data_IF_272048874791
#
_entry.id   IF_272048874791
#
_cell.length_a   1.000
_cell.length_b   1.000
_cell.length_c   1.000
_cell.angle_alpha   90.00
_cell.angle_beta   90.00
_cell.angle_gamma   90.00
#
_symmetry.space_group_name_H-M   'P 1'
#
loop_
_entity.id
_entity.type
_entity.pdbx_description
1 polymer ?
#
# COMPACT_ATOMS: atom_id res chain seq x y z
N UNK A 1 -6.37 5.97 -31.76
CA UNK A 1 -6.96 5.25 -32.12
C UNK A 1 -6.75 4.11 -31.15
N UNK A 2 -5.02 4.14 -31.42
CA UNK A 2 -4.28 2.22 -30.67
C UNK A 2 -3.84 2.95 -29.58
N UNK A 3 -3.97 4.18 -29.17
CA UNK A 3 -3.95 4.09 -27.33
C UNK A 3 -4.71 4.03 -26.29
N UNK A 4 -6.40 3.86 -27.10
CA UNK A 4 -7.31 3.57 -26.29
C UNK A 4 -7.46 2.08 -25.72
N UNK A 5 -7.10 1.23 -26.88
CA UNK A 5 -7.32 -0.25 -27.34
C UNK A 5 -5.80 -0.91 -26.35
N UNK A 6 -4.88 -0.36 -26.57
CA UNK A 6 -3.94 -0.94 -25.74
C UNK A 6 -3.89 -0.81 -23.66
N UNK A 7 -4.87 0.68 -23.88
CA UNK A 7 -5.36 1.08 -22.16
C UNK A 7 -6.18 -0.09 -21.78
N UNK A 8 -7.47 -0.55 -22.78
CA UNK A 8 -8.43 -1.41 -22.38
C UNK A 8 -7.86 -2.89 -22.21
N UNK A 9 -6.76 -3.35 -23.12
CA UNK A 9 -6.24 -4.29 -22.70
C UNK A 9 -5.35 -4.35 -21.67
N UNK A 10 -4.55 -3.18 -21.38
CA UNK A 10 -3.52 -3.17 -20.24
C UNK A 10 -5.25 -3.53 -19.04
N UNK A 11 -5.91 -2.50 -18.79
CA UNK A 11 -6.89 -3.04 -17.65
C UNK A 11 -8.11 -4.31 -17.32
N UNK A 12 -7.94 -4.91 -18.99
CA UNK A 12 -8.03 -6.55 -19.05
C UNK A 12 -7.41 -7.53 -18.23
N UNK A 13 -5.97 -7.09 -18.09
CA UNK A 13 -5.17 -8.02 -17.35
C UNK A 13 -5.22 -8.67 -15.83
N UNK A 14 -5.69 -7.47 -15.20
CA UNK A 14 -5.96 -7.60 -13.75
C UNK A 14 -6.97 -8.78 -13.51
N UNK A 15 -7.52 -8.59 -14.25
CA UNK A 15 -9.03 -9.82 -13.87
C UNK A 15 -8.45 -10.89 -14.78
N UNK A 16 -7.86 -11.06 -16.09
CA UNK A 16 -8.12 -12.40 -16.37
C UNK A 16 -6.57 -13.32 -15.30
N UNK A 17 -5.46 -12.39 -14.90
CA UNK A 17 -4.39 -13.16 -14.43
C UNK A 17 -5.00 -13.16 -12.81
N UNK A 18 -5.78 -11.99 -12.11
CA UNK A 18 -6.44 -11.91 -10.79
C UNK A 18 -7.07 -13.36 -10.69
N UNK A 19 -8.20 -13.72 -11.79
CA UNK A 19 -8.83 -14.85 -11.82
C UNK A 19 -8.21 -15.99 -11.37
N UNK A 20 -6.98 -15.86 -12.05
CA UNK A 20 -6.09 -17.04 -11.85
C UNK A 20 -5.42 -17.79 -9.90
N UNK A 21 -5.10 -16.43 -9.79
CA UNK A 21 -3.88 -16.44 -8.66
C UNK A 21 -4.55 -15.75 -7.54
N UNK A 22 -6.07 -15.36 -7.70
CA UNK A 22 -6.42 -14.68 -6.35
C UNK A 22 -6.98 -15.72 -5.59
N UNK A 23 -7.20 -15.83 -4.47
CA UNK A 23 -8.51 -16.03 -3.13
C UNK A 23 -9.09 -15.17 -2.94
N UNK A 24 -10.68 -15.89 -3.54
CA UNK A 24 -12.14 -15.38 -3.36
C UNK A 24 -12.87 -16.18 -3.26
N UNK A 25 -14.30 -15.45 -2.80
CA UNK A 25 -15.44 -16.72 -2.70
C UNK A 25 -16.00 -16.59 -4.23
N UNK A 26 -15.96 -18.20 -4.66
CA UNK A 26 -16.82 -18.33 -5.56
C UNK A 26 -18.36 -18.34 -5.60
N UNK A 27 -19.00 -18.17 -6.66
CA UNK A 27 -19.82 -18.51 -6.93
C UNK A 27 -20.91 -19.92 -7.09
N UNK A 28 -21.87 -20.59 -5.60
CA UNK A 28 -22.00 -21.65 -4.96
C UNK A 28 -22.29 -22.33 -6.70
N UNK A 29 -21.98 -23.72 -7.05
CA UNK A 29 -22.18 -24.35 -8.13
C UNK A 29 -23.59 -24.41 -8.14
N UNK A 30 -23.02 -25.41 -6.54
CA UNK A 30 -25.28 -26.17 -6.39
C UNK A 30 -25.86 -25.64 -6.66
N UNK A 31 -25.77 -24.08 -6.09
CA UNK A 31 -27.43 -22.88 -6.01
C UNK A 31 -27.53 -23.09 -7.59
N UNK A 32 -26.54 -22.76 -8.44
CA UNK A 32 -26.94 -22.66 -9.60
C UNK A 32 -27.46 -23.56 -10.86
N UNK A 33 -26.79 -24.47 -10.12
CA UNK A 33 -27.83 -26.57 -10.37
C UNK A 33 -28.96 -25.93 -9.96
N UNK A 34 -29.27 -25.94 -8.45
CA UNK A 34 -30.86 -25.53 -8.36
C UNK A 34 -31.49 -25.02 -8.74
N UNK A 35 -31.15 -23.56 -9.32
CA UNK A 35 -32.19 -22.44 -9.78
C UNK A 35 -31.96 -23.27 -11.35
N UNK A 36 -31.44 -24.24 -12.12
CA UNK A 36 -31.61 -24.12 -13.45
C UNK A 36 -32.55 -25.52 -13.28
N UNK A 37 -33.25 -26.59 -12.53
CA UNK A 37 -34.06 -27.11 -12.26
C UNK A 37 -35.32 -26.82 -12.33
N UNK A 38 -36.33 -27.53 -13.15
CA UNK A 38 -37.49 -27.24 -13.77
C UNK A 38 -38.64 -26.62 -12.39
N UNK A 39 -39.57 -25.65 -12.88
CA UNK A 39 -40.33 -24.87 -11.87
C UNK A 39 -41.10 -26.00 -10.51
N UNK A 40 -41.32 -27.23 -11.62
CA UNK A 40 -41.89 -28.81 -10.53
C UNK A 40 -41.47 -28.77 -9.34
N UNK A 41 -39.50 -29.14 -9.48
CA UNK A 41 -38.67 -29.46 -8.83
C UNK A 41 -38.23 -28.47 -7.94
N UNK A 42 -38.06 -27.79 -8.34
CA UNK A 42 -36.99 -26.44 -7.27
C UNK A 42 -38.35 -25.11 -7.67
N UNK A 43 -38.74 -24.37 -6.77
CA UNK A 43 -39.31 -23.04 -6.47
C UNK A 43 -38.82 -22.24 -5.83
N UNK A 44 -38.09 -21.25 -6.45
CA UNK A 44 -37.04 -20.62 -6.22
C UNK A 44 -37.32 -18.82 -5.15
N UNK A 45 -39.27 -19.07 -5.29
CA UNK A 45 -39.77 -17.77 -4.83
C UNK A 45 -39.98 -18.72 -3.00
N UNK A 46 -39.89 -19.46 -3.28
CA UNK A 46 -39.71 -20.03 -1.50
C UNK A 46 -38.75 -19.91 -0.82
N UNK A 47 -37.93 -19.40 -1.41
CA UNK A 47 -36.85 -18.93 -1.02
C UNK A 47 -36.37 -17.51 -0.92
N UNK A 48 -37.43 -16.78 -0.85
CA UNK A 48 -36.88 -15.31 -0.92
C UNK A 48 -36.66 -14.98 0.05
N UNK A 49 -35.62 -14.00 0.22
CA UNK A 49 -35.53 -13.60 1.75
C UNK A 49 -35.06 -14.60 2.55
N UNK A 50 -34.91 -16.11 2.34
CA UNK A 50 -34.18 -16.92 3.55
C UNK A 50 -33.38 -16.62 4.25
N UNK A 51 -33.37 -16.50 5.36
CA UNK A 51 -32.49 -16.25 6.72
C UNK A 51 -32.17 -17.13 6.83
N UNK A 52 -30.58 -16.94 7.12
CA UNK A 52 -29.41 -18.03 7.26
C UNK A 52 -28.69 -17.42 8.95
N UNK A 53 -27.99 -18.59 9.23
CA UNK A 53 -26.99 -18.60 10.57
C UNK A 53 -25.98 -18.31 9.85
N UNK A 54 -25.13 -17.97 10.67
CA UNK A 54 -23.43 -17.70 10.13
C UNK A 54 -22.91 -19.27 10.52
N UNK A 55 -23.14 -20.31 10.86
CA UNK A 55 -22.91 -21.36 11.26
C UNK A 55 -23.56 -22.37 9.82
N UNK A 56 -24.63 -22.12 9.68
CA UNK A 56 -25.07 -23.01 7.84
C UNK A 56 -24.56 -22.74 6.77
N UNK A 57 -23.79 -21.24 6.68
CA UNK A 57 -23.47 -20.46 5.53
C UNK A 57 -22.09 -21.12 5.17
N UNK A 58 -22.04 -22.13 4.10
CA UNK A 58 -20.91 -22.93 3.19
C UNK A 58 -20.81 -22.09 2.12
N UNK A 59 -19.43 -21.48 2.10
CA UNK A 59 -18.79 -20.70 0.99
C UNK A 59 -18.19 -21.54 -0.20
N UNK A 60 -18.22 -21.49 -1.06
CA UNK A 60 -17.37 -22.32 -2.11
C UNK A 60 -16.01 -20.95 -2.31
N UNK A 61 -14.63 -21.34 -2.13
CA UNK A 61 -13.85 -20.29 -2.27
C UNK A 61 -12.98 -21.27 -3.22
N UNK A 62 -12.62 -20.24 -4.53
CA UNK A 62 -11.61 -20.02 -5.16
C UNK A 62 -10.42 -20.22 -4.44
N UNK A 63 -9.74 -21.16 -4.53
CA UNK A 63 -8.46 -21.55 -4.14
C UNK A 63 -7.29 -21.84 -5.62
N UNK A 64 -6.37 -21.03 -5.74
CA UNK A 64 -5.45 -21.12 -6.60
C UNK A 64 -4.78 -22.46 -7.25
N UNK A 65 -5.19 -23.55 -8.09
CA UNK A 65 -4.40 -24.70 -8.51
C UNK A 65 -3.43 -24.80 -8.99
N UNK A 66 -2.46 -25.71 -9.07
CA UNK A 66 -1.51 -25.59 -9.54
C UNK A 66 -1.06 -25.52 -11.32
N UNK A 67 -1.91 -26.00 -11.75
CA UNK A 67 -2.57 -25.85 -13.21
C UNK A 67 -2.55 -24.38 -13.67
N UNK A 68 -3.64 -23.65 -12.68
CA UNK A 68 -3.75 -22.37 -12.77
C UNK A 68 -2.32 -21.40 -12.48
N UNK A 69 -1.76 -21.47 -11.14
CA UNK A 69 -0.32 -20.85 -11.24
C UNK A 69 0.54 -20.90 -12.15
N UNK A 70 0.73 -22.55 -12.92
CA UNK A 70 1.28 -22.43 -14.25
C UNK A 70 1.33 -21.85 -15.00
N UNK A 71 -0.09 -21.59 -15.55
CA UNK A 71 -0.37 -20.59 -16.49
C UNK A 71 0.03 -19.01 -16.47
N UNK A 72 -0.13 -18.81 -14.88
CA UNK A 72 0.05 -17.71 -14.72
C UNK A 72 1.08 -17.20 -14.39
N UNK A 73 1.84 -17.96 -14.17
CA UNK A 73 3.97 -17.68 -14.64
C UNK A 73 4.27 -17.74 -16.11
N UNK A 74 3.61 -18.66 -17.06
CA UNK A 74 3.75 -18.16 -18.31
C UNK A 74 2.85 -16.45 -18.65
N UNK A 75 1.95 -15.82 -17.94
CA UNK A 75 1.75 -14.53 -18.09
C UNK A 75 2.64 -13.88 -17.73
N UNK A 76 3.28 -14.05 -16.26
CA UNK A 76 4.25 -13.02 -15.54
C UNK A 76 5.38 -13.18 -16.46
N UNK A 77 5.70 -13.85 -16.91
CA UNK A 77 7.42 -14.11 -18.26
C UNK A 77 6.36 -13.25 -19.12
N UNK A 78 5.38 -13.24 -19.93
CA UNK A 78 5.37 -12.86 -21.08
C UNK A 78 5.03 -10.78 -20.67
N UNK A 79 4.41 -10.80 -19.78
CA UNK A 79 3.67 -9.32 -19.50
C UNK A 79 4.85 -8.19 -18.61
N UNK A 80 4.89 -9.04 -18.00
CA UNK A 80 6.13 -8.41 -16.72
C UNK A 80 7.71 -8.46 -16.45
N UNK A 81 7.94 -9.49 -16.92
CA UNK A 81 9.39 -10.13 -17.09
C UNK A 81 9.97 -9.45 -17.89
N UNK A 82 9.66 -9.39 -19.10
CA UNK A 82 9.74 -9.06 -20.67
C UNK A 82 9.89 -7.08 -20.51
N UNK A 83 8.89 -6.77 -19.93
CA UNK A 83 8.93 -5.11 -20.13
C UNK A 83 9.79 -4.83 -18.54
N UNK A 84 10.36 -5.44 -17.43
CA UNK A 84 11.44 -5.07 -17.10
C UNK A 84 12.69 -5.07 -17.40
N UNK A 85 13.10 -6.28 -17.83
CA UNK A 85 14.43 -6.45 -19.11
C UNK A 85 14.29 -5.18 -19.47
N UNK A 86 13.02 -5.12 -20.68
CA UNK A 86 12.98 -3.67 -21.54
C UNK A 86 13.31 -2.51 -20.94
N UNK A 87 12.77 -2.28 -19.48
CA UNK A 87 12.70 -1.17 -19.24
C UNK A 87 14.93 -0.97 -18.44
N UNK A 88 15.37 -1.68 -18.04
CA UNK A 88 16.61 -1.98 -17.72
C UNK A 88 17.36 -1.76 -18.70
N UNK A 89 16.98 -1.21 -19.61
CA UNK A 89 18.01 -0.67 -20.70
C UNK A 89 16.86 0.52 -21.30
N UNK A 90 17.24 1.80 -20.70
CA UNK A 90 15.89 2.76 -21.11
C UNK A 90 16.41 3.61 -21.88
N UNK A 91 18.24 3.49 -22.16
CA UNK A 91 18.59 4.05 -23.61
C UNK A 91 18.31 3.34 -24.55
N UNK A 92 17.83 2.43 -24.88
CA UNK A 92 17.10 1.65 -26.36
C UNK A 92 15.55 2.37 -26.51
N UNK A 93 14.88 2.59 -25.13
CA UNK A 93 13.71 2.79 -25.78
C UNK A 93 13.06 4.51 -25.82
N UNK A 94 12.64 4.53 -27.00
CA UNK A 94 11.34 5.72 -27.10
C UNK A 94 10.91 6.25 -26.01
N UNK A 95 10.81 7.41 -25.91
CA UNK A 95 9.72 7.99 -24.55
C UNK A 95 8.95 7.79 -24.50
N UNK A 96 7.88 7.68 -25.56
CA UNK A 96 6.31 6.91 -25.78
C UNK A 96 6.99 5.68 -25.46
N UNK A 97 7.23 4.79 -25.10
CA UNK A 97 7.95 2.77 -25.29
C UNK A 97 8.01 2.76 -23.44
N UNK A 98 8.80 3.64 -23.23
CA UNK A 98 8.69 3.66 -21.59
C UNK A 98 7.62 4.13 -20.82
N UNK A 99 6.61 4.49 -21.24
CA UNK A 99 4.91 5.36 -20.65
C UNK A 99 4.19 3.92 -20.65
N UNK A 100 4.64 3.34 -21.81
CA UNK A 100 3.56 2.38 -22.15
C UNK A 100 4.34 0.99 -21.46
N UNK A 101 5.83 0.85 -21.28
CA UNK A 101 5.90 -0.22 -20.80
C UNK A 101 5.51 -0.15 -19.11
N UNK A 102 5.51 1.28 -18.48
CA UNK A 102 5.31 1.59 -17.40
C UNK A 102 3.59 0.56 -16.59
N UNK A 103 3.04 1.53 -17.81
CA UNK A 103 1.39 0.66 -17.61
C UNK A 103 1.57 -0.74 -17.69
N UNK A 104 2.16 -1.44 -18.79
CA UNK A 104 1.82 -3.04 -18.17
C UNK A 104 2.58 -3.27 -17.43
N UNK A 105 3.54 -3.06 -16.94
CA UNK A 105 4.29 -3.61 -15.40
C UNK A 105 3.07 -2.83 -14.15
N UNK A 106 2.40 -1.78 -14.48
CA UNK A 106 1.68 -1.48 -13.40
C UNK A 106 0.19 -2.75 -12.93
N UNK A 107 -0.53 -2.72 -14.61
CA UNK A 107 -1.32 -3.94 -14.45
C UNK A 107 -0.72 -5.52 -14.34
N UNK A 108 0.45 -5.39 -14.44
CA UNK A 108 0.76 -6.78 -14.60
C UNK A 108 1.14 -7.23 -13.17
N UNK A 109 1.62 -5.96 -12.16
CA UNK A 109 1.58 -6.40 -11.02
C UNK A 109 0.85 -6.22 -10.15
N UNK A 110 -0.10 -5.61 -9.94
CA UNK A 110 -1.86 -5.71 -9.32
C UNK A 110 -2.08 -7.25 -9.73
N UNK A 111 -2.03 -7.67 -10.96
CA UNK A 111 -2.80 -9.17 -10.86
C UNK A 111 -1.83 -10.18 -9.82
N UNK A 112 -0.59 -9.97 -9.71
CA UNK A 112 0.31 -11.05 -9.54
C UNK A 112 0.41 -10.66 -8.14
N UNK A 113 0.13 -9.99 -7.33
CA UNK A 113 0.83 -8.96 -6.20
C UNK A 113 0.63 -10.32 -4.61
N UNK A 114 -0.74 -10.99 -5.05
CA UNK A 114 -0.78 -11.99 -3.82
C UNK A 114 0.11 -12.89 -3.64
N UNK A 115 0.94 -13.72 -5.32
CA UNK A 115 1.86 -14.99 -5.49
C UNK A 115 3.16 -14.10 -4.91
N UNK A 116 3.23 -12.89 -5.04
CA UNK A 116 4.97 -12.03 -4.90
C UNK A 116 5.25 -11.71 -3.52
N UNK A 117 6.62 -12.62 -2.86
CA UNK A 117 7.15 -12.10 -1.50
C UNK A 117 7.39 -10.77 -1.53
N UNK A 118 6.99 -9.83 -0.22
CA UNK A 118 6.93 -9.00 -0.15
C UNK A 118 8.90 -8.47 -0.21
N UNK A 119 9.23 -7.02 -0.06
CA UNK A 119 10.56 -6.66 -0.11
C UNK A 119 11.58 -7.30 0.16
N UNK A 120 12.74 -8.06 -0.14
CA UNK A 120 13.09 -8.57 0.31
C UNK A 120 14.71 -7.25 0.62
N UNK A 121 15.17 -7.79 1.98
CA UNK A 121 16.21 -6.63 2.49
C UNK A 121 17.01 -6.83 3.61
N UNK A 122 17.96 -6.39 3.99
CA UNK A 122 18.43 -6.73 5.64
C UNK A 122 17.14 -5.35 6.70
N UNK A 123 17.00 -5.95 7.66
CA UNK A 123 15.74 -5.42 8.38
C UNK A 123 16.57 -4.00 9.05
N UNK A 124 16.00 -3.04 9.18
CA UNK A 124 16.34 -1.58 9.44
C UNK A 124 15.96 -0.86 10.86
N UNK A 125 16.34 -1.58 11.70
CA UNK A 125 16.21 -0.56 13.37
C UNK A 125 16.08 0.42 13.20
N UNK A 126 14.79 1.20 13.02
CA UNK A 126 14.68 2.95 13.16
C UNK A 126 14.90 3.33 14.67
N UNK A 127 14.00 2.39 15.39
CA UNK A 127 14.51 2.68 17.19
C UNK A 127 14.88 1.58 17.75
N UNK A 128 15.58 2.00 18.51
CA UNK A 128 16.00 1.24 19.33
C UNK A 128 14.95 0.32 20.54
N UNK A 129 14.53 -0.83 20.46
CA UNK A 129 13.45 -1.53 21.57
C UNK A 129 14.18 -2.37 22.17
N UNK A 130 14.08 -2.82 23.63
CA UNK A 130 14.07 -3.22 24.52
C UNK A 130 12.85 -4.82 24.67
N UNK A 131 11.97 -4.69 23.62
CA UNK A 131 10.89 -5.46 23.26
C UNK A 131 10.87 -5.81 21.83
N UNK A 132 11.01 -7.20 21.44
CA UNK A 132 11.12 -7.53 19.91
C UNK A 132 10.20 -7.12 19.38
N UNK A 133 10.02 -6.17 18.61
CA UNK A 133 8.75 -5.48 17.53
C UNK A 133 8.95 -7.06 16.23
N UNK A 134 8.07 -7.92 16.61
CA UNK A 134 7.79 -8.77 15.68
C UNK A 134 6.77 -8.64 15.00
N UNK A 135 6.82 -8.86 13.41
CA UNK A 135 5.59 -8.19 12.70
C UNK A 135 4.11 -9.25 12.69
N UNK A 136 3.08 -8.71 12.56
CA UNK A 136 2.11 -9.50 12.48
C UNK A 136 2.07 -10.33 11.38
N UNK A 137 2.11 -11.83 11.44
CA UNK A 137 1.39 -12.92 10.32
C UNK A 137 0.32 -12.81 10.03
N UNK A 138 -0.04 -12.51 9.21
CA UNK A 138 -1.57 -12.94 8.46
C UNK A 138 -1.11 -14.28 7.64
N UNK A 139 -2.02 -14.98 7.60
CA UNK A 139 -2.09 -16.56 6.48
C UNK A 139 -3.62 -15.68 5.76
N UNK A 140 -2.84 -15.74 4.46
CA UNK A 140 -4.02 -15.38 3.18
C UNK A 140 -4.45 -16.79 2.40
N UNK A 141 -3.90 -17.73 2.77
CA UNK A 141 -4.46 -18.68 1.75
C UNK A 141 -4.57 -20.02 3.21
N UNK A 142 -5.37 -20.75 2.00
CA UNK A 142 -5.81 -22.05 2.77
C UNK A 142 -4.84 -23.54 2.24
N UNK A 143 -3.71 -23.06 1.69
CA UNK A 143 -2.37 -24.00 1.17
C UNK A 143 -1.26 -23.03 1.36
N UNK A 144 -0.29 -23.22 2.08
CA UNK A 144 1.28 -22.57 1.36
C UNK A 144 1.35 -22.38 -0.09
N UNK A 145 1.12 -21.52 -0.47
CA UNK A 145 0.83 -21.60 -2.22
C UNK A 145 2.72 -20.96 -2.11
N UNK A 146 3.56 -21.59 -2.83
CA UNK A 146 4.86 -21.41 -2.83
C UNK A 146 4.82 -20.03 -3.31
N UNK A 147 5.73 -19.07 -3.24
CA UNK A 147 6.00 -17.60 -3.55
C UNK A 147 6.41 -17.59 -4.27
N UNK A 148 5.68 -16.92 -5.65
CA UNK A 148 6.53 -16.82 -7.26
C UNK A 148 7.70 -15.90 -7.44
N UNK A 149 9.01 -16.41 -7.63
CA UNK A 149 10.20 -15.91 -7.48
C UNK A 149 10.85 -16.66 -9.16
N UNK A 150 11.71 -15.48 -9.58
CA UNK A 150 12.03 -15.83 -11.05
C UNK A 150 13.63 -15.90 -10.30
N UNK A 151 13.92 -17.34 -10.99
CA UNK A 151 15.22 -18.03 -10.81
C UNK A 151 15.75 -18.21 -9.37
N UNK A 152 14.44 -18.02 -7.74
CA UNK A 152 14.95 -17.63 -6.83
C UNK A 152 14.98 -15.84 -6.19
N UNK A 153 14.97 -15.04 -7.29
CA UNK A 153 15.04 -13.98 -7.15
C UNK A 153 13.57 -13.54 -6.85
N UNK A 154 13.62 -12.14 -5.60
CA UNK A 154 11.96 -11.40 -5.46
C UNK A 154 12.12 -10.87 -6.61
N UNK A 155 10.74 -10.70 -7.24
CA UNK A 155 10.42 -10.04 -8.68
C UNK A 155 10.12 -8.90 -7.83
N UNK A 156 9.47 -8.17 -6.46
CA UNK A 156 9.63 -6.73 -6.39
C UNK A 156 10.35 -6.22 -6.20
N UNK A 157 11.57 -7.05 -5.26
CA UNK A 157 12.92 -6.50 -6.03
C UNK A 157 13.89 -5.48 -6.82
N UNK A 158 13.61 -6.87 -8.08
CA UNK A 158 13.86 -6.34 -9.35
C UNK A 158 12.94 -5.70 -10.11
N UNK A 159 11.66 -5.22 -9.48
CA UNK A 159 10.80 -3.81 -9.76
C UNK A 159 11.78 -2.61 -9.09
N UNK A 160 11.88 -2.30 -8.08
CA UNK A 160 12.55 -1.48 -7.51
C UNK A 160 13.85 -0.91 -7.94
N UNK A 161 14.95 -2.07 -8.39
CA UNK A 161 16.19 -1.85 -8.83
C UNK A 161 15.74 -0.93 -10.39
N UNK A 162 14.65 -1.77 -11.18
CA UNK A 162 14.72 -1.48 -12.42
C UNK A 162 14.07 0.38 -12.21
N UNK A 163 13.05 0.44 -11.52
CA UNK A 163 12.50 1.72 -11.26
C UNK A 163 13.42 2.87 -10.39
N UNK A 164 14.05 2.33 -9.46
CA UNK A 164 15.67 3.28 -9.57
C UNK A 164 16.32 3.68 -10.40
N UNK A 165 17.52 2.59 -11.69
CA UNK A 165 17.61 2.90 -12.55
C UNK A 165 16.96 3.98 -13.58
N UNK A 166 15.73 3.80 -13.65
CA UNK A 166 15.07 4.79 -14.37
C UNK A 166 14.84 6.12 -14.30
N UNK A 167 14.68 6.48 -12.81
CA UNK A 167 14.42 7.42 -11.83
C UNK A 167 15.22 8.21 -12.25
N UNK A 168 17.37 8.07 -12.07
CA UNK A 168 18.24 7.84 -12.20
C UNK A 168 18.56 8.74 -13.94
N UNK A 169 18.08 7.86 -14.50
CA UNK A 169 17.73 8.22 -15.94
C UNK A 169 17.12 9.38 -16.60
N UNK A 170 15.64 9.10 -16.03
CA UNK A 170 14.97 10.43 -16.36
C UNK A 170 15.33 12.14 -15.59
N UNK A 171 15.86 11.52 -14.66
CA UNK A 171 16.64 13.25 -13.62
C UNK A 171 17.64 13.36 -14.59
N UNK A 172 18.75 12.54 -14.75
CA UNK A 172 20.06 13.12 -15.64
C UNK A 172 19.36 13.79 -17.20
N UNK A 173 18.43 13.21 -18.02
CA UNK A 173 17.72 13.65 -18.87
C UNK A 173 17.15 14.71 -18.86
N UNK A 174 16.43 15.36 -17.99
CA UNK A 174 15.52 16.32 -18.00
C UNK A 174 14.69 16.30 -18.75
N UNK A 175 13.57 14.75 -18.62
CA UNK A 175 12.30 15.03 -19.51
C UNK A 175 11.29 15.84 -18.98
N UNK A 176 10.80 16.64 -19.81
CA UNK A 176 9.77 17.80 -19.50
C UNK A 176 8.23 16.88 -19.69
N UNK A 177 8.04 15.34 -19.74
CA UNK A 177 6.96 15.30 -19.27
C UNK A 177 6.69 14.61 -17.94
N UNK A 178 6.04 14.92 -17.23
CA UNK A 178 5.64 14.31 -16.17
C UNK A 178 5.32 12.97 -15.77
N UNK A 179 4.42 12.32 -17.07
CA UNK A 179 3.60 11.21 -16.54
C UNK A 179 4.30 9.78 -16.67
N UNK A 180 5.64 9.88 -17.03
CA UNK A 180 6.75 8.61 -16.67
C UNK A 180 7.01 8.87 -15.01
N UNK A 181 7.02 9.85 -14.48
CA UNK A 181 7.32 10.23 -12.98
C UNK A 181 6.40 10.11 -12.05
N UNK A 182 4.79 10.15 -13.05
CA UNK A 182 3.87 10.15 -12.06
C UNK A 182 3.44 8.56 -12.10
N UNK A 183 3.50 7.71 -13.16
CA UNK A 183 3.87 6.36 -13.23
C UNK A 183 4.66 5.93 -12.61
N UNK A 184 6.09 6.02 -11.85
CA UNK A 184 6.55 5.43 -10.99
C UNK A 184 6.18 5.66 -9.81
N UNK A 185 5.53 6.86 -8.96
CA UNK A 185 5.05 6.95 -7.95
C UNK A 185 3.89 6.11 -8.07
N UNK A 186 3.21 5.63 -8.75
CA UNK A 186 2.28 4.62 -8.06
C UNK A 186 2.51 3.41 -8.44
N UNK A 187 3.60 2.99 -9.02
CA UNK A 187 4.25 1.43 -8.89
C UNK A 187 4.90 1.68 -7.63
N UNK A 188 5.66 2.50 -7.22
CA UNK A 188 6.23 2.31 -5.79
C UNK A 188 5.13 2.28 -4.83
N UNK A 189 4.19 3.08 -4.79
CA UNK A 189 3.11 2.71 -4.17
C UNK A 189 2.52 0.98 -4.32
N UNK A 190 1.95 1.04 -5.43
CA UNK A 190 1.74 -0.58 -5.43
C UNK A 190 2.85 -1.46 -5.25
N UNK A 191 4.31 -1.57 -5.39
CA UNK A 191 5.15 -2.51 -5.11
C UNK A 191 4.85 -2.58 -3.05
N UNK A 192 4.69 -2.07 -2.78
CA UNK A 192 5.12 -1.62 -1.09
C UNK A 192 3.72 -1.92 -0.60
N UNK A 193 2.97 -1.49 -0.85
CA UNK A 193 1.55 -1.84 -0.04
C UNK A 193 0.49 -2.61 -0.59
N UNK A 194 0.36 -2.64 -2.04
CA UNK A 194 -0.93 -4.20 -2.86
C UNK A 194 -0.20 -5.47 -2.75
N UNK A 195 -1.22 -5.90 -2.08
CA UNK A 195 -1.14 -7.64 -2.23
C UNK A 195 -2.55 -8.22 -2.53
N UNK A 196 -2.80 -8.05 -3.61
CA UNK A 196 -3.80 -8.39 -4.40
C UNK A 196 -5.19 -7.31 -4.44
N UNK A 197 -4.85 -6.36 -3.12
CA UNK A 197 -6.12 -5.56 -2.45
C UNK A 197 -5.08 -4.21 -2.39
N UNK A 198 -5.51 -3.22 -2.57
CA UNK A 198 -5.51 -1.86 -2.28
C UNK A 198 -6.13 -1.83 -1.19
N UNK A 199 -5.67 -0.62 -0.40
CA UNK A 199 -6.20 -0.08 0.95
C UNK A 199 -7.39 1.05 0.44
N UNK A 200 -7.18 1.66 -0.75
CA UNK A 200 -8.44 2.06 -1.45
C UNK A 200 -9.81 1.35 -1.69
N UNK A 201 -9.21 0.37 -2.46
CA UNK A 201 -10.01 -0.77 -2.90
C UNK A 201 -11.02 -1.61 -1.83
N UNK A 202 -10.35 -1.35 -1.13
CA UNK A 202 -10.83 -2.15 0.31
C UNK A 202 -11.79 -1.19 0.92
N UNK A 203 -11.86 -0.15 1.13
CA UNK A 203 -12.57 1.22 1.68
C UNK A 203 -13.75 1.31 1.26
N UNK A 204 -13.40 1.47 -0.56
CA UNK A 204 -14.83 1.06 -1.48
C UNK A 204 -15.78 -0.11 -1.24
N UNK A 205 -15.50 -1.54 -0.92
CA UNK A 205 -15.75 -2.25 -0.68
C UNK A 205 -16.46 -2.33 0.65
N UNK A 206 -16.07 -2.00 1.79
CA UNK A 206 -16.24 -1.57 3.08
C UNK A 206 -17.37 -0.81 2.89
N UNK A 207 -17.49 0.66 2.12
CA UNK A 207 -18.46 1.22 2.57
C UNK A 207 -19.75 0.66 1.38
N UNK A 208 -19.48 -0.04 0.26
CA UNK A 208 -20.29 -0.68 -0.32
C UNK A 208 -21.47 -1.71 0.62
N UNK A 209 -20.44 -2.72 1.34
CA UNK A 209 -20.93 -3.79 2.32
C UNK A 209 -21.94 -2.85 3.87
N UNK A 210 -21.55 -1.79 3.67
CA UNK A 210 -22.08 -0.82 4.92
C UNK A 210 -23.26 -0.64 4.52
N UNK A 211 -23.74 0.14 2.92
CA UNK A 211 -24.67 0.51 2.60
C UNK A 211 -25.56 -0.75 2.13
N UNK A 212 -25.28 -1.86 2.08
CA UNK A 212 -25.85 -3.18 1.84
C UNK A 212 -26.63 -3.99 2.95
N UNK A 213 -25.74 -4.04 4.04
CA UNK A 213 -26.02 -4.35 5.52
C UNK A 213 -27.09 -3.18 6.01
N UNK A 214 -27.10 -1.89 5.89
CA UNK A 214 -27.93 -1.18 6.05
C UNK A 214 -29.78 -1.40 5.48
N UNK A 215 -29.54 -1.60 4.18
CA UNK A 215 -31.03 -2.14 3.29
C UNK A 215 -31.48 -3.60 4.20
N UNK A 216 -30.65 -4.80 4.29
CA UNK A 216 -31.09 -5.64 4.00
C UNK A 216 -30.64 -5.82 6.10
N UNK A 217 -30.87 -4.86 7.00
CA UNK A 217 -30.65 -5.31 8.22
C UNK A 217 -31.94 -5.49 8.63
N UNK A 218 -32.02 -6.19 9.78
CA UNK A 218 -33.65 -7.11 10.54
C UNK A 218 -33.03 -6.24 11.80
N UNK A 219 -33.89 -4.87 11.95
CA UNK A 219 -33.18 -4.65 13.81
C UNK A 219 -34.14 -5.44 14.71
N UNK A 220 -35.33 -6.16 14.31
CA UNK A 220 -35.76 -6.90 15.52
C UNK A 220 -35.24 -8.49 15.91
N UNK A 221 -34.57 -8.85 15.02
CA UNK A 221 -33.67 -10.26 15.24
C UNK A 221 -32.29 -9.76 15.27
N UNK A 222 -31.81 -8.88 15.16
CA UNK A 222 -30.88 -7.82 14.98
C UNK A 222 -29.56 -8.80 14.58
N UNK A 223 -28.54 -8.98 15.05
CA UNK A 223 -27.07 -9.81 14.59
C UNK A 223 -27.25 -11.55 14.54
N UNK A 224 -28.47 -12.10 14.89
CA UNK A 224 -28.53 -13.21 15.61
C UNK A 224 -28.86 -14.21 13.63
N UNK A 225 -29.12 -13.61 12.85
CA UNK A 225 -29.93 -14.24 11.61
C UNK A 225 -29.57 -13.02 10.48
N UNK A 226 -29.19 -13.48 9.47
CA UNK A 226 -28.71 -12.43 8.27
C UNK A 226 -29.30 -13.34 6.67
N UNK A 227 -29.54 -12.51 5.71
CA UNK A 227 -29.54 -12.83 3.91
C UNK A 227 -28.15 -13.38 3.64
N UNK A 228 -28.10 -14.60 3.53
CA UNK A 228 -26.87 -15.37 2.58
C UNK A 228 -25.93 -14.21 2.00
N UNK A 229 -26.33 -13.66 1.25
CA UNK A 229 -25.35 -12.62 0.37
C UNK A 229 -24.96 -11.45 1.60
N UNK A 230 -25.62 -11.10 2.55
CA UNK A 230 -24.76 -9.99 3.76
C UNK A 230 -23.19 -11.23 4.45
N UNK A 231 -23.55 -12.24 4.75
CA UNK A 231 -22.66 -12.92 5.33
C UNK A 231 -22.10 -13.33 4.38
N UNK A 232 -21.70 -13.62 3.08
CA UNK A 232 -21.32 -14.27 2.14
C UNK A 232 -20.04 -12.66 1.77
N UNK A 233 -20.89 -11.39 1.67
CA UNK A 233 -19.78 -10.09 1.36
C UNK A 233 -19.19 -10.17 2.38
N UNK A 234 -19.60 -9.82 3.75
CA UNK A 234 -18.82 -10.12 5.07
C UNK A 234 -17.49 -10.87 5.12
N UNK A 235 -17.93 -12.52 4.73
CA UNK A 235 -16.93 -13.11 4.94
C UNK A 235 -15.54 -12.54 3.74
N UNK A 236 -15.97 -12.47 2.48
CA UNK A 236 -15.25 -11.61 1.22
C UNK A 236 -14.11 -10.73 1.80
N UNK A 237 -15.55 -9.67 2.25
CA UNK A 237 -14.59 -8.14 3.06
C UNK A 237 -12.85 -8.44 4.36
N UNK A 238 -13.83 -9.49 5.28
CA UNK A 238 -12.47 -9.47 6.35
C UNK A 238 -11.99 -10.30 5.35
N UNK A 239 -11.67 -11.56 4.37
CA UNK A 239 -10.45 -12.01 3.55
C UNK A 239 -9.70 -11.05 3.37
N UNK A 240 -10.33 -9.78 2.31
CA UNK A 240 -10.02 -8.66 1.55
C UNK A 240 -8.85 -7.66 3.09
N UNK A 241 -9.50 -7.82 4.13
CA UNK A 241 -8.86 -6.66 5.00
C UNK A 241 -7.39 -7.55 5.51
N UNK A 242 -8.10 -9.11 5.58
CA UNK A 242 -6.39 -9.75 5.89
C UNK A 242 -5.46 -9.47 4.67
N UNK A 243 -5.92 -9.39 3.59
CA UNK A 243 -4.68 -9.14 2.36
C UNK A 243 -3.62 -7.92 2.39
N UNK A 244 -4.96 -6.85 2.70
CA UNK A 244 -4.17 -5.26 3.11
C UNK A 244 -3.39 -5.46 4.73
N UNK A 245 -4.48 -6.37 5.49
CA UNK A 245 -3.15 -6.14 6.86
C UNK A 245 -1.84 -7.31 6.68
N UNK A 246 -2.13 -8.04 6.09
CA UNK A 246 -0.79 -8.87 5.77
C UNK A 246 0.43 -8.23 5.21
N UNK A 247 0.32 -6.95 3.94
CA UNK A 247 1.27 -6.29 3.57
C UNK A 247 2.07 -5.28 4.65
N UNK A 248 0.98 -4.58 5.18
CA UNK A 248 1.24 -3.28 5.95
C UNK A 248 1.78 -3.48 7.27
N UNK A 249 1.42 -4.91 7.93
CA UNK A 249 1.91 -5.13 9.63
C UNK A 249 3.28 -6.53 9.47
N UNK A 250 3.12 -7.40 8.33
CA UNK A 250 3.79 -8.54 8.05
C UNK A 250 5.38 -8.02 8.01
N UNK A 251 5.62 -6.54 7.60
CA UNK A 251 6.93 -6.39 6.95
C UNK A 251 7.68 -5.20 7.32
N UNK A 252 8.76 -5.92 8.31
CA UNK A 252 9.65 -4.83 8.55
C UNK A 252 10.48 -3.85 8.00
N UNK A 253 10.44 -2.78 8.16
CA UNK A 253 11.13 -1.54 7.35
C UNK A 253 12.63 -2.85 7.10
N UNK A 254 12.81 -2.22 5.80
CA UNK A 254 14.15 -2.95 5.04
C UNK A 254 15.00 -1.76 4.59
N UNK A 255 16.40 -2.05 3.94
CA UNK A 255 17.06 -1.34 2.98
C UNK A 255 16.10 -0.64 1.72
N UNK A 256 15.66 -2.30 0.92
CA UNK A 256 14.87 -1.68 -0.67
C UNK A 256 13.72 -0.44 -0.36
N UNK A 257 12.87 -0.40 1.13
CA UNK A 257 12.04 0.30 1.50
C UNK A 257 12.76 1.96 1.58
N UNK A 258 14.14 1.90 2.14
CA UNK A 258 14.55 3.42 2.06
C UNK A 258 15.21 3.47 0.66
N UNK A 259 15.57 2.61 0.55
CA UNK A 259 15.96 2.78 -1.44
C UNK A 259 14.71 3.44 -1.87
N UNK A 260 13.14 2.87 -1.92
CA UNK A 260 12.06 3.93 -2.35
C UNK A 260 11.59 4.83 -1.64
N UNK A 261 12.32 5.28 -0.43
CA UNK A 261 11.71 6.12 0.59
C UNK A 261 12.48 7.21 -0.49
N UNK A 262 14.09 6.80 -0.21
CA UNK A 262 15.04 7.89 -1.21
C UNK A 262 14.95 8.69 -2.51
N UNK A 263 14.01 7.66 -2.95
CA UNK A 263 13.97 8.30 -4.64
C UNK A 263 12.69 9.03 -4.91
N UNK A 264 11.80 8.62 -3.53
CA UNK A 264 10.53 9.89 -3.43
C UNK A 264 10.79 10.71 -3.23
N UNK A 265 12.10 10.94 -2.05
CA UNK A 265 12.34 11.97 -1.88
C UNK A 265 12.97 13.40 -2.93
N UNK A 266 13.98 12.04 -3.74
CA UNK A 266 14.41 13.04 -4.97
C UNK A 266 13.62 13.24 -6.23
N UNK A 267 12.39 12.64 -6.07
CA UNK A 267 10.93 13.20 -7.09
C UNK A 267 10.49 14.25 -6.25
N UNK A 268 9.77 14.17 -4.89
CA UNK A 268 9.30 15.77 -4.21
C UNK A 268 9.92 16.73 -4.29
N UNK A 269 11.66 16.71 -4.76
CA UNK A 269 12.20 18.09 -4.89
C UNK A 269 12.28 18.19 -6.55
N UNK A 270 11.52 17.47 -7.12
CA UNK A 270 11.24 17.88 -8.97
C UNK A 270 10.75 19.56 -8.96
N UNK A 271 11.12 19.70 -9.98
CA UNK A 271 10.26 21.13 -10.31
C UNK A 271 8.83 20.94 -10.61
N UNK A 272 8.38 19.23 -10.97
CA UNK A 272 7.00 19.75 -11.59
C UNK A 272 6.34 19.49 -10.23
N UNK A 273 5.36 20.42 -9.68
CA UNK A 273 4.61 20.30 -8.84
C UNK A 273 3.57 19.08 -8.98
N UNK A 274 3.15 18.77 -10.10
CA UNK A 274 2.21 17.04 -9.62
C UNK A 274 3.06 16.28 -9.76
N UNK A 275 4.33 16.04 -9.28
CA UNK A 275 5.07 15.05 -9.40
C UNK A 275 5.76 14.90 -7.74
N UNK A 276 5.62 16.36 -7.47
CA UNK A 276 5.83 16.47 -5.91
C UNK A 276 5.06 16.03 -4.88
N UNK A 277 3.91 16.62 -5.63
CA UNK A 277 1.91 15.79 -4.41
C UNK A 277 2.31 14.24 -4.60
N UNK A 278 2.50 13.84 -6.08
CA UNK A 278 2.72 12.12 -5.54
C UNK A 278 3.41 11.23 -5.45
N UNK A 279 4.50 12.10 -5.09
CA UNK A 279 5.30 11.61 -3.84
C UNK A 279 5.27 11.89 -2.98
N UNK A 280 5.03 12.89 -2.79
CA UNK A 280 4.01 13.10 -0.93
C UNK A 280 3.32 12.62 -0.80
N UNK A 281 2.60 12.10 -1.51
CA UNK A 281 1.64 11.26 -1.41
C UNK A 281 1.67 9.87 -0.90
N UNK A 282 2.74 9.17 -1.76
CA UNK A 282 3.43 7.82 -1.13
C UNK A 282 3.89 7.81 0.04
N UNK A 283 5.07 8.99 0.15
CA UNK A 283 5.35 9.17 1.03
C UNK A 283 4.57 9.14 2.47
N UNK A 284 3.46 10.20 2.19
CA UNK A 284 2.72 9.79 3.41
C UNK A 284 1.72 8.28 3.78
N UNK A 285 1.86 7.94 3.07
CA UNK A 285 1.78 6.43 3.11
C UNK A 285 2.39 5.55 3.59
N UNK A 286 3.88 5.63 3.56
CA UNK A 286 4.91 4.98 4.12
C UNK A 286 5.14 5.54 5.27
N UNK A 287 5.17 7.05 5.85
CA UNK A 287 5.13 7.47 7.10
C UNK A 287 3.97 6.32 8.12
N UNK A 288 2.56 6.36 7.07
CA UNK A 288 1.69 6.20 8.24
C UNK A 288 1.63 4.16 8.44
N UNK A 289 2.31 3.50 7.75
CA UNK A 289 2.96 1.86 7.64
C UNK A 289 4.27 1.68 8.57
N UNK A 290 5.03 2.69 8.34
CA UNK A 290 6.34 2.17 9.00
C UNK A 290 6.61 3.34 10.24
N UNK A 291 5.96 3.36 11.24
CA UNK A 291 6.33 4.22 12.01
C UNK A 291 7.60 4.38 12.19
N UNK A 292 7.98 5.53 12.59
CA UNK A 292 9.38 6.76 12.71
C UNK A 292 10.28 6.75 11.55
N UNK A 293 10.04 5.59 10.24
CA UNK A 293 10.39 5.57 9.27
C UNK A 293 11.11 7.68 8.96
N UNK A 294 10.42 8.41 9.05
CA UNK A 294 10.12 9.47 8.81
C UNK A 294 12.23 10.03 9.39
N UNK A 295 12.53 9.70 10.04
CA UNK A 295 13.66 10.11 11.14
C UNK A 295 14.91 9.89 10.08
N UNK A 296 14.77 8.86 9.46
CA UNK A 296 15.99 8.58 8.17
C UNK A 296 15.90 9.30 6.96
N UNK A 297 15.02 10.19 7.00
CA UNK A 297 14.77 11.12 5.75
C UNK A 297 15.35 12.53 6.16
N UNK A 298 15.58 13.36 7.38
CA UNK A 298 15.58 14.25 8.15
C UNK A 298 16.77 14.98 7.27
N UNK A 299 18.11 14.06 7.44
CA UNK A 299 18.93 14.87 6.72
C UNK A 299 18.98 15.25 5.30
N UNK A 300 18.18 13.85 4.44
CA UNK A 300 17.91 14.54 3.29
C UNK A 300 17.17 16.02 3.21
N UNK A 301 15.96 15.88 4.08
CA UNK A 301 15.31 16.91 4.05
C UNK A 301 15.97 18.16 4.66
N UNK A 302 16.85 18.34 5.52
CA UNK A 302 17.26 19.57 6.03
C UNK A 302 18.57 20.19 4.70
N UNK A 303 18.94 19.11 4.11
CA UNK A 303 19.72 19.98 3.28
C UNK A 303 19.22 20.45 1.79
N UNK A 304 18.29 20.35 1.78
CA UNK A 304 17.10 21.58 1.01
C UNK A 304 16.80 22.65 1.63
N UNK A 305 16.95 22.90 2.79
CA UNK A 305 16.70 24.09 3.22
C UNK A 305 17.72 24.80 4.10
N UNK A 306 18.69 24.39 3.93
CA UNK A 306 19.85 25.61 4.19
C UNK A 306 20.35 26.57 3.18
N UNK A 307 19.94 28.03 3.37
CA UNK A 307 20.54 28.42 2.95
C UNK A 307 21.24 29.22 1.90
N UNK A 308 22.38 28.86 3.21
CA UNK A 308 23.85 29.18 2.24
C UNK A 308 24.24 28.13 1.38
N UNK A 309 23.62 26.74 1.14
CA UNK A 309 23.83 26.06 0.18
C UNK A 309 23.58 26.19 -1.32
N UNK A 310 25.06 26.81 -1.72
CA UNK A 310 24.84 27.54 -3.20
C UNK A 310 24.05 26.50 -3.94
N UNK A 311 23.28 25.66 -3.98
CA UNK A 311 22.65 25.12 -5.05
C UNK A 311 21.63 24.41 -4.90
N UNK A 312 20.54 25.13 -3.71
CA UNK A 312 19.20 25.09 -3.52
C UNK A 312 18.32 26.08 -4.39
N UNK A 313 17.97 25.41 -5.37
CA UNK A 313 16.99 26.32 -5.73
C UNK A 313 15.54 26.59 -5.01
N UNK A 314 14.64 27.21 -5.40
CA UNK A 314 13.40 27.64 -4.61
C UNK A 314 12.06 26.41 -4.85
N UNK A 315 12.70 25.82 -6.12
CA UNK A 315 11.23 25.11 -6.11
C UNK A 315 12.17 23.30 -5.21
N UNK A 316 13.61 22.89 -5.02
CA UNK A 316 14.00 22.58 -3.80
C UNK A 316 13.10 23.21 -2.49
N UNK A 317 13.34 23.69 -2.47
CA UNK A 317 12.95 24.31 -0.40
C UNK A 317 11.48 24.03 -1.22
N UNK A 318 10.88 24.29 -2.23
CA UNK A 318 9.22 23.73 -1.67
C UNK A 318 8.71 22.86 -1.63
N UNK A 319 9.73 21.62 -2.51
CA UNK A 319 9.49 20.60 -2.39
C UNK A 319 9.78 20.11 -0.70
N UNK A 320 10.85 20.48 -0.34
CA UNK A 320 11.01 20.43 1.47
C UNK A 320 10.20 20.61 1.82
N UNK A 321 9.58 21.77 1.98
CA UNK A 321 8.33 22.73 2.89
C UNK A 321 6.90 21.44 2.78
N UNK A 322 7.54 20.81 1.58
CA UNK A 322 6.04 19.84 1.00
C UNK A 322 6.24 18.36 1.83
N UNK A 323 7.01 18.42 2.19
CA UNK A 323 7.71 17.11 2.53
C UNK A 323 7.18 17.19 4.14
N UNK A 324 7.93 18.25 4.66
CA UNK A 324 7.76 18.45 6.32
C UNK A 324 6.05 18.69 6.24
N UNK A 325 4.85 19.22 5.56
CA UNK A 325 4.03 18.98 5.91
C UNK A 325 3.28 17.58 5.80
N UNK A 326 3.40 16.94 4.64
CA UNK A 326 2.84 15.82 4.58
C UNK A 326 3.46 14.73 5.60
N UNK A 327 4.88 14.72 5.83
CA UNK A 327 5.45 13.95 7.03
C UNK A 327 4.80 14.28 8.11
N UNK A 328 4.74 13.31 9.18
CA UNK A 328 4.15 13.21 10.67
C UNK A 328 4.83 13.45 11.63
N UNK A 329 5.89 14.50 10.99
CA UNK A 329 7.11 15.06 11.89
C UNK A 329 6.74 15.97 13.56
N UNK A 330 5.59 16.39 13.00
CA UNK A 330 4.93 17.10 14.02
C UNK A 330 4.28 16.42 14.44
N UNK A 331 3.53 14.81 14.37
CA UNK A 331 2.13 14.68 15.19
C UNK A 331 3.23 13.04 15.49
N UNK A 332 3.67 12.63 15.38
CA UNK A 332 4.39 11.88 16.06
C UNK A 332 5.50 11.94 17.12
N UNK A 333 5.61 13.21 18.04
CA UNK A 333 6.27 13.49 18.91
C UNK A 333 7.99 13.08 19.86
N UNK A 334 8.68 12.55 18.84
CA UNK A 334 9.56 13.22 19.05
C UNK A 334 10.60 14.20 18.95
N UNK A 335 10.91 14.49 19.98
CA UNK A 335 11.77 15.52 20.34
C UNK A 335 13.33 16.30 20.15
N UNK A 336 14.02 14.74 19.73
CA UNK A 336 15.10 14.89 18.60
C UNK A 336 15.08 15.25 17.63
N UNK A 337 13.77 14.69 16.65
CA UNK A 337 13.74 15.01 15.27
C UNK A 337 13.48 16.71 15.62
N UNK A 338 12.07 17.36 16.10
CA UNK A 338 11.53 18.05 16.69
C UNK A 338 12.69 19.62 16.80
N UNK A 339 13.88 19.06 17.65
CA UNK A 339 15.13 20.30 17.71
C UNK A 339 16.15 20.62 16.81
N UNK A 340 16.11 19.35 15.37
CA UNK A 340 16.35 19.65 14.08
C UNK A 340 15.77 20.61 13.28
N UNK A 341 14.63 20.02 13.32
CA UNK A 341 13.70 20.67 12.34
C UNK A 341 13.16 22.54 12.55
N UNK A 342 12.75 22.38 13.48
CA UNK A 342 12.45 23.94 14.18
C UNK A 342 13.24 24.79 13.70
N UNK A 343 14.84 24.80 14.24
CA UNK A 343 15.72 25.58 14.36
C UNK A 343 15.68 26.54 12.73
N UNK A 344 15.87 25.42 12.00
CA UNK A 344 16.31 25.45 10.21
C UNK A 344 14.93 25.91 9.83
N UNK A 345 13.74 25.52 10.21
CA UNK A 345 12.60 26.58 9.69
C UNK A 345 12.69 27.38 9.94
N UNK A 346 12.59 28.27 11.29
CA UNK A 346 12.97 29.67 11.72
C UNK A 346 14.37 30.82 10.96
N UNK A 347 14.98 29.91 10.40
CA UNK A 347 16.63 30.37 9.81
C UNK A 347 16.04 30.62 8.47
N UNK A 348 15.27 29.62 7.72
CA UNK A 348 14.96 29.54 6.45
C UNK A 348 13.88 30.52 6.52
N UNK A 349 14.50 31.96 5.88
CA UNK A 349 13.52 33.19 5.34
C UNK A 349 13.60 33.45 3.86
N UNK A 350 12.77 32.72 3.17
CA UNK A 350 12.03 33.11 2.04
C UNK A 350 10.36 33.78 1.77
N UNK A 351 10.96 35.01 2.10
CA UNK A 351 10.15 35.71 2.49
C UNK A 351 8.75 36.45 1.51
N UNK A 352 8.88 36.43 0.11
CA UNK A 352 8.69 36.80 -1.02
C UNK A 352 7.15 36.66 -1.47
N UNK A 353 7.07 35.15 -1.67
CA UNK A 353 6.11 34.30 -1.91
C UNK A 353 4.63 33.83 -1.48
N UNK A 354 3.05 34.13 -2.02
CA UNK A 354 2.56 33.58 -1.18
C UNK A 354 2.36 32.28 -0.69
N UNK A 355 2.79 31.51 -1.67
CA UNK A 355 2.34 29.72 -1.68
C UNK A 355 3.45 29.41 -0.49
N UNK A 356 4.63 29.73 -0.22
CA UNK A 356 5.45 29.64 0.52
C UNK A 356 4.98 30.16 1.95
N UNK A 357 4.40 31.17 1.67
CA UNK A 357 4.15 31.41 2.97
C UNK A 357 2.47 30.79 3.29
N UNK A 358 1.72 30.22 2.59
CA UNK A 358 0.72 29.19 2.92
C UNK A 358 0.93 28.31 3.63
N UNK A 359 2.65 27.34 2.55
CA UNK A 359 2.86 26.17 3.34
C UNK A 359 3.69 26.02 4.59
N UNK A 360 4.36 27.02 4.93
CA UNK A 360 4.42 27.67 6.47
C UNK A 360 3.72 27.95 7.02
N UNK A 361 2.39 28.60 6.77
CA UNK A 361 1.27 28.44 8.20
C UNK A 361 0.82 26.92 8.19
N UNK A 362 0.63 26.10 7.22
CA UNK A 362 0.43 24.85 6.95
C UNK A 362 1.10 24.34 8.41
N UNK A 363 2.54 24.21 8.00
CA UNK A 363 3.54 23.59 9.07
C UNK A 363 2.87 24.47 10.80
N UNK A 364 3.36 25.64 10.63
CA UNK A 364 2.92 26.10 12.29
C UNK A 364 0.96 25.56 12.84
N UNK A 365 0.24 25.25 11.85
CA UNK A 365 -1.40 24.72 12.31
C UNK A 365 -0.88 23.68 12.66
N UNK A 366 -0.19 22.61 11.55
CA UNK A 366 0.38 21.48 12.39
C UNK A 366 1.07 20.78 13.23
N UNK A 367 1.89 21.81 13.44
CA UNK A 367 2.67 22.39 15.07
C UNK A 367 2.11 22.44 16.22
N UNK A 368 1.13 23.75 15.92
CA UNK A 368 0.08 23.59 17.19
C UNK A 368 -1.19 22.88 17.68
N UNK A 369 -1.69 22.04 16.50
CA UNK A 369 -2.16 20.53 16.82
C UNK A 369 -1.85 19.52 16.70
N UNK A 370 -0.59 19.45 16.42
CA UNK A 370 0.26 18.15 17.00
C UNK A 370 0.67 18.48 18.96
N UNK A 371 0.98 19.53 19.11
CA UNK A 371 1.63 20.12 20.62
C UNK A 371 0.31 19.68 21.26
N UNK A 372 0.60 18.63 22.16
CA UNK A 372 -0.13 18.28 23.09
C UNK A 372 0.60 18.56 23.93
N UNK A 373 -0.04 18.01 25.43
CA UNK A 373 0.80 18.21 26.89
C UNK A 373 1.79 16.72 26.76
N UNK A 374 3.23 16.70 26.74
CA UNK A 374 4.38 15.26 26.54
C UNK A 374 4.66 15.27 28.44
N UNK A 375 4.49 14.08 28.98
CA UNK A 375 5.14 14.56 30.30
C UNK A 375 6.65 13.71 29.74
N UNK A 376 7.55 15.05 30.41
CA UNK A 376 8.75 14.91 30.02
C UNK A 376 9.56 13.55 30.57
N UNK A 377 8.87 13.23 31.69
CA UNK A 377 9.03 11.96 32.59
C UNK A 377 7.69 10.60 32.48
N UNK A 378 7.88 9.61 31.95
CA UNK A 378 7.21 8.54 32.35
C UNK A 378 7.44 7.93 33.37
N UNK A 379 6.75 7.19 34.53
CA UNK A 379 7.25 6.78 35.65
C UNK A 379 6.21 5.30 35.43
N UNK A 380 6.59 4.17 35.26
CA UNK A 380 5.65 2.95 35.44
C UNK A 380 5.44 3.03 37.04
N UNK A 381 4.41 3.03 37.41
CA UNK A 381 4.10 2.87 39.05
C UNK A 381 4.60 1.37 39.71
N UNK A 382 5.26 0.87 40.09
CA UNK A 382 5.20 -0.43 41.01
C UNK A 382 4.14 -1.32 41.06
N UNK A 383 2.75 -0.44 41.35
CA UNK A 383 1.35 -1.10 41.76
C UNK A 383 0.91 -1.42 39.93
N UNK A 384 0.68 -1.05 38.84
CA UNK A 384 0.88 -1.24 37.47
C UNK A 384 1.91 -2.16 36.84
N UNK A 385 3.10 -2.60 37.37
CA UNK A 385 3.99 -3.54 36.74
C UNK A 385 3.55 -5.02 37.40
N UNK A 386 2.49 -5.02 38.74
CA UNK A 386 2.09 -6.22 38.82
C UNK A 386 0.85 -7.02 38.02
N UNK A 387 -0.08 -5.91 37.65
CA UNK A 387 -1.34 -5.67 36.81
C UNK A 387 -0.62 -6.92 35.40
N UNK A 388 0.22 -5.90 34.64
CA UNK A 388 1.14 -6.23 33.61
C UNK A 388 2.01 -7.94 33.42
N UNK A 389 2.15 -8.40 34.81
CA UNK A 389 3.10 -9.69 35.03
C UNK A 389 1.62 -10.73 34.92
N UNK A 390 0.65 -10.36 35.08
CA UNK A 390 -0.67 -11.37 35.08
C UNK A 390 -1.44 -11.67 34.25
N UNK A 391 -1.02 -11.21 32.68
CA UNK A 391 -1.85 -11.18 31.75
C UNK A 391 -0.39 -12.12 30.78
N UNK A 392 1.32 -12.20 31.10
CA UNK A 392 1.58 -12.99 30.69
C UNK A 392 1.79 -14.83 30.74
N UNK A 393 0.85 -14.71 32.07
CA UNK A 393 0.92 -16.42 32.41
C UNK A 393 -0.31 -17.14 32.25
N UNK A 394 -0.90 -17.38 31.10
CA UNK A 394 -1.62 -18.59 30.84
C UNK A 394 -2.09 -18.43 29.48
N UNK A 395 -1.13 -18.87 28.68
CA UNK A 395 -0.97 -19.97 27.53
C UNK A 395 -0.71 -21.25 27.16
N UNK A 396 -0.51 -22.01 28.36
CA UNK A 396 -0.04 -23.70 28.61
C UNK A 396 -0.48 -24.38 29.33
N UNK A 397 -1.88 -24.08 28.93
CA UNK A 397 -2.74 -25.72 29.16
C UNK A 397 -4.16 -25.44 28.62
N UNK A 398 -4.35 -25.86 27.38
CA UNK A 398 -5.90 -26.80 27.21
C UNK A 398 -5.69 -26.90 25.82
#
# INVERSE_FOLDING_TARGET
MTCNFFQKVCESLPFVIGNLVCTYVDEDVSKREQLSLPLTDYLPIRFWAKNVTKHEVQLTWHIPSQDEIDLAKELVHLFLIKEIEKLCKPQLIKKEGVIRSLAILESSFIAVSELLPPLCGEPIKVVETDVPMKPLQYRTSVREIKPFTLDGRNIRQLMVECLHEIVDFLLVMQVDDTKPYMAICSLYSLIVFCNASTPALYEQCLAQFVAMREVYSDPLRGKKVNIYDVVRNCLSLLHRQRLVLAQTQRVSFNKSHLLVMKDLVRLATSPYEIVRRAAGVVLSSFFQTFQLSYVLLIEDVLKFMDPAAKNVTEEDFKGALQLLCTGQFFIERDWPTLNRILPELVKANYADKPDIIEMQKAIEVLAVAGWKWMPITVGVSSASAFYLLNFGVDSKSR
#
